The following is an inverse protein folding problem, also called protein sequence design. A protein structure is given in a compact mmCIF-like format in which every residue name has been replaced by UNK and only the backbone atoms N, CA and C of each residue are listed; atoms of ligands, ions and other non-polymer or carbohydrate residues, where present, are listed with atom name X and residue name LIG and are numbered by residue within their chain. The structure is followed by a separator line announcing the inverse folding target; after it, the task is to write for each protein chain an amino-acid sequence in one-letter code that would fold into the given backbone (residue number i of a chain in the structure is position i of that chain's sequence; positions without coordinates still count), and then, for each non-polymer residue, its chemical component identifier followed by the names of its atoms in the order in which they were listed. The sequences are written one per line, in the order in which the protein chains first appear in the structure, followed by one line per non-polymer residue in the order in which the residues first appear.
data_IF_986825615006
#
_entry.id   IF_986825615006
#
_cell.length_a   1.000
_cell.length_b   1.000
_cell.length_c   1.000
_cell.angle_alpha   90.00
_cell.angle_beta   90.00
_cell.angle_gamma   90.00
#
_symmetry.space_group_name_H-M   'P 1'
#
loop_
_entity.id
_entity.type
_entity.pdbx_description
1 polymer ?
#
# COMPACT_ATOMS: atom_id res chain seq x y z
N UNK A 1 30.11 -61.96 18.68
CA UNK A 1 29.87 -61.03 18.78
C UNK A 1 28.93 -59.74 19.19
N UNK A 2 28.84 -59.52 20.09
CA UNK A 2 27.55 -59.07 21.25
C UNK A 2 27.88 -57.37 21.46
N UNK A 3 28.52 -56.64 21.04
CA UNK A 3 28.39 -55.15 21.33
C UNK A 3 28.16 -54.83 20.09
N UNK A 4 27.84 -55.37 18.96
CA UNK A 4 27.90 -54.60 17.49
C UNK A 4 26.71 -53.24 17.44
N UNK A 5 25.58 -53.59 18.26
CA UNK A 5 24.02 -52.69 17.97
C UNK A 5 24.74 -51.61 19.20
N UNK A 6 25.61 -51.62 20.44
CA UNK A 6 26.06 -50.54 21.09
C UNK A 6 27.06 -49.97 20.71
N UNK A 7 28.17 -50.24 19.71
CA UNK A 7 28.65 -49.63 18.87
C UNK A 7 28.11 -48.85 17.69
N UNK A 8 27.07 -49.40 16.96
CA UNK A 8 26.14 -48.73 15.96
C UNK A 8 25.72 -47.15 16.82
N UNK A 9 24.85 -47.38 18.07
CA UNK A 9 23.80 -46.59 18.64
C UNK A 9 24.90 -45.35 18.96
N UNK A 10 26.45 -45.82 19.07
CA UNK A 10 27.34 -44.60 19.20
C UNK A 10 27.81 -44.06 18.27
N UNK A 11 27.70 -44.44 17.05
CA UNK A 11 28.49 -44.01 15.87
C UNK A 11 26.90 -43.16 15.31
N UNK A 12 25.75 -43.66 15.30
CA UNK A 12 24.81 -42.70 15.24
C UNK A 12 24.52 -41.22 15.95
N UNK A 13 24.90 -41.43 17.70
CA UNK A 13 25.10 -40.29 18.47
C UNK A 13 26.01 -39.01 18.00
N UNK A 14 26.98 -39.70 17.45
CA UNK A 14 28.62 -39.40 17.10
C UNK A 14 27.81 -38.56 15.95
N UNK A 15 27.02 -38.75 14.87
CA UNK A 15 27.00 -38.10 13.41
C UNK A 15 25.90 -37.40 13.36
N UNK A 16 24.79 -37.50 14.23
CA UNK A 16 24.11 -36.65 14.70
C UNK A 16 24.40 -34.92 16.00
N UNK A 17 25.28 -35.03 16.50
CA UNK A 17 26.09 -34.42 17.23
C UNK A 17 27.37 -33.70 16.58
N UNK A 18 27.70 -33.93 15.73
CA UNK A 18 28.55 -33.83 14.48
C UNK A 18 27.80 -33.25 13.74
N UNK A 19 26.34 -33.14 12.91
CA UNK A 19 25.84 -32.51 11.95
C UNK A 19 24.90 -31.59 12.98
N UNK A 20 24.75 -31.40 14.35
CA UNK A 20 24.33 -30.37 15.15
C UNK A 20 25.01 -29.12 15.07
N UNK A 21 26.82 -29.77 15.34
CA UNK A 21 27.65 -29.06 15.63
C UNK A 21 27.97 -28.17 14.54
N UNK A 22 27.68 -28.51 13.18
CA UNK A 22 28.15 -28.02 12.00
C UNK A 22 26.92 -26.92 11.44
N UNK A 23 26.01 -27.59 11.92
CA UNK A 23 24.68 -26.59 11.54
C UNK A 23 24.70 -24.85 12.87
N UNK A 24 25.38 -25.38 14.12
CA UNK A 24 25.27 -24.07 14.83
C UNK A 24 26.65 -23.19 14.12
N UNK A 25 27.81 -23.99 14.10
CA UNK A 25 29.70 -23.11 13.47
C UNK A 25 29.19 -22.56 12.30
N UNK A 26 28.16 -23.15 11.46
CA UNK A 26 28.12 -22.23 10.33
C UNK A 26 26.85 -21.18 10.08
N UNK A 27 26.00 -20.49 11.36
CA UNK A 27 25.37 -19.60 11.64
C UNK A 27 26.32 -18.40 10.74
N UNK A 28 26.31 -18.40 9.65
CA UNK A 28 27.05 -17.05 9.06
C UNK A 28 26.06 -15.57 9.31
N UNK A 29 26.80 -14.40 10.03
CA UNK A 29 25.71 -13.13 10.40
C UNK A 29 25.34 -13.08 8.59
N UNK A 30 23.79 -12.55 9.22
CA UNK A 30 23.08 -12.52 7.69
C UNK A 30 23.55 -10.98 7.44
N UNK A 31 24.06 -10.98 6.46
CA UNK A 31 24.46 -9.83 5.66
C UNK A 31 23.47 -8.78 6.04
N UNK A 32 23.43 -8.09 6.60
CA UNK A 32 22.91 -6.65 6.77
C UNK A 32 23.02 -5.44 5.47
N UNK A 33 22.01 -5.97 4.62
CA UNK A 33 21.93 -4.97 3.83
C UNK A 33 21.29 -3.77 4.16
N UNK A 34 21.98 -2.92 4.46
CA UNK A 34 21.04 -1.53 4.27
C UNK A 34 20.38 -1.26 3.17
N UNK A 35 19.05 -1.34 3.39
CA UNK A 35 18.43 -0.73 2.00
C UNK A 35 18.29 0.71 2.07
N UNK A 36 19.00 0.89 1.22
CA UNK A 36 19.58 2.41 1.23
C UNK A 36 17.87 3.02 0.49
N UNK A 37 16.48 3.15 0.71
CA UNK A 37 15.78 3.69 0.43
C UNK A 37 16.20 5.08 -0.12
N UNK A 38 16.25 5.49 -1.31
CA UNK A 38 16.49 6.59 -1.55
C UNK A 38 15.24 6.48 -1.71
N UNK A 39 14.61 7.67 -0.82
CA UNK A 39 13.31 8.09 -1.01
C UNK A 39 13.46 9.27 -2.51
N UNK A 40 12.40 8.43 -3.50
CA UNK A 40 11.96 9.46 -4.90
C UNK A 40 11.23 10.71 -4.53
N UNK A 41 12.96 11.28 -5.00
CA UNK A 41 12.35 12.72 -4.29
C UNK A 41 11.75 12.98 -5.95
N UNK A 42 10.18 13.38 -5.96
CA UNK A 42 9.37 13.91 -7.11
C UNK A 42 9.68 15.21 -7.81
N UNK A 43 10.64 15.23 -8.73
CA UNK A 43 10.49 16.47 -9.44
C UNK A 43 9.37 16.33 -10.30
N UNK A 44 8.23 16.85 -10.14
CA UNK A 44 6.89 16.95 -10.96
C UNK A 44 7.13 17.66 -12.07
N UNK A 45 8.15 18.57 -12.58
CA UNK A 45 8.52 19.05 -13.68
C UNK A 45 9.31 18.42 -14.77
N UNK A 46 10.15 17.42 -13.99
CA UNK A 46 10.80 16.30 -14.79
C UNK A 46 9.92 15.19 -15.47
N UNK A 47 8.99 14.76 -14.32
CA UNK A 47 7.55 14.15 -14.79
C UNK A 47 6.78 14.57 -15.90
N UNK A 48 6.41 16.02 -15.94
CA UNK A 48 5.83 16.42 -16.96
C UNK A 48 6.43 16.52 -17.87
N UNK A 49 8.00 16.95 -17.82
CA UNK A 49 8.98 16.64 -18.99
C UNK A 49 8.57 15.71 -19.71
N UNK A 50 8.95 14.74 -19.33
CA UNK A 50 8.79 12.88 -19.43
C UNK A 50 7.45 12.64 -20.52
N UNK A 51 6.55 13.29 -19.84
CA UNK A 51 5.17 13.03 -21.05
C UNK A 51 5.14 13.83 -21.91
N UNK A 52 5.51 15.25 -21.91
CA UNK A 52 6.08 16.18 -23.10
C UNK A 52 6.51 15.44 -24.25
N UNK A 53 7.74 15.18 -23.95
CA UNK A 53 8.41 14.63 -24.37
C UNK A 53 8.64 13.26 -25.51
N UNK A 54 7.54 12.49 -24.43
CA UNK A 54 7.01 10.84 -24.76
C UNK A 54 5.92 11.15 -26.05
N UNK A 55 5.45 11.90 -26.17
CA UNK A 55 4.28 12.10 -26.95
C UNK A 55 3.13 11.01 -26.44
N UNK A 56 3.19 10.15 -25.47
CA UNK A 56 2.22 9.01 -24.84
C UNK A 56 1.05 9.86 -24.27
N UNK A 57 0.28 9.69 -25.21
CA UNK A 57 -1.57 10.07 -24.68
C UNK A 57 -1.41 9.81 -22.88
N UNK A 58 -1.92 10.41 -21.94
CA UNK A 58 -2.59 9.90 -20.54
C UNK A 58 -3.44 8.65 -20.61
N UNK A 59 -2.63 7.75 -20.61
CA UNK A 59 -3.44 6.57 -21.43
C UNK A 59 -3.80 6.07 -19.60
N UNK A 60 -4.92 4.90 -19.10
CA UNK A 60 -5.13 4.43 -17.56
C UNK A 60 -3.97 3.91 -16.76
N UNK A 61 -3.27 3.36 -17.40
CA UNK A 61 -1.92 2.93 -16.70
C UNK A 61 -1.22 4.26 -16.13
N UNK A 62 -1.27 4.97 -16.83
CA UNK A 62 -0.15 6.34 -16.77
C UNK A 62 -1.06 6.65 -15.52
N UNK A 63 -2.57 6.95 -15.55
CA UNK A 63 -3.49 7.73 -14.45
C UNK A 63 -3.17 6.75 -13.08
N UNK A 64 -3.32 5.47 -13.36
CA UNK A 64 -2.66 4.22 -12.46
C UNK A 64 -1.17 4.92 -11.96
N UNK A 65 -0.64 4.74 -11.99
CA UNK A 65 0.39 4.77 -11.67
C UNK A 65 1.07 6.19 -11.11
N UNK A 66 0.18 7.20 -11.72
CA UNK A 66 0.26 8.68 -10.69
C UNK A 66 -0.33 8.48 -9.12
N UNK A 67 -1.21 8.08 -9.05
CA UNK A 67 -2.31 7.59 -8.07
C UNK A 67 -1.06 7.01 -6.89
N UNK A 68 -0.82 5.74 -7.92
CA UNK A 68 0.55 5.19 -7.00
C UNK A 68 1.75 6.02 -6.40
N UNK A 69 1.99 6.57 -7.43
CA UNK A 69 3.16 7.63 -7.10
C UNK A 69 3.13 9.31 -5.96
N UNK A 70 1.77 9.22 -6.02
CA UNK A 70 1.24 10.52 -5.05
C UNK A 70 0.53 10.09 -3.98
N UNK A 71 0.76 8.67 -3.00
CA UNK A 71 0.04 8.51 -2.30
C UNK A 71 1.08 7.37 -1.59
N UNK A 72 0.92 7.36 -0.20
CA UNK A 72 1.69 6.14 0.51
C UNK A 72 0.13 5.10 0.55
N UNK A 73 0.87 3.32 0.20
CA UNK A 73 0.09 2.38 0.83
C UNK A 73 0.18 1.64 2.28
N UNK A 74 -1.02 1.05 2.77
CA UNK A 74 -0.90 0.85 3.98
C UNK A 74 -0.04 -1.04 3.61
N UNK A 75 0.53 -1.30 4.51
CA UNK A 75 0.59 -3.02 4.49
C UNK A 75 -0.14 -3.74 3.76
N UNK A 76 -0.10 -4.44 2.73
CA UNK A 76 -1.51 -5.32 2.08
C UNK A 76 -2.40 -5.24 1.66
N UNK A 77 -2.48 -3.50 1.36
CA UNK A 77 -3.13 -3.01 0.43
C UNK A 77 -3.37 -3.26 -1.04
N UNK A 78 -4.36 -4.02 -1.70
CA UNK A 78 -4.40 -4.28 -3.32
C UNK A 78 -4.98 -3.20 -3.69
N UNK A 79 -4.19 -2.50 -4.54
CA UNK A 79 -4.84 -1.52 -5.82
C UNK A 79 -4.31 -2.00 -7.43
N UNK A 80 -3.72 -3.27 -7.60
CA UNK A 80 -3.38 -3.19 -8.77
C UNK A 80 -4.46 -3.34 -9.98
N UNK A 81 -6.06 -3.42 -9.55
CA UNK A 81 -7.32 -3.80 -10.72
C UNK A 81 -8.50 -3.12 -10.25
N UNK A 82 -7.92 -1.96 -9.74
CA UNK A 82 -8.64 -0.54 -9.85
C UNK A 82 -9.04 -0.07 -10.78
N UNK A 83 -10.88 0.49 -11.11
CA UNK A 83 -11.14 0.37 -12.33
C UNK A 83 -10.71 1.68 -13.03
N UNK A 84 -10.43 2.24 -14.32
CA UNK A 84 -10.06 3.42 -14.35
C UNK A 84 -10.63 4.61 -14.04
N UNK A 85 -12.30 4.47 -14.08
CA UNK A 85 -12.55 5.70 -13.42
C UNK A 85 -12.65 5.87 -11.66
N UNK A 86 -12.38 5.04 -10.92
CA UNK A 86 -11.74 4.78 -9.56
C UNK A 86 -10.11 5.43 -9.53
N UNK A 87 -9.53 5.36 -10.74
CA UNK A 87 -8.29 6.01 -10.35
C UNK A 87 -8.22 7.79 -10.69
N UNK A 88 -9.28 7.85 -11.58
CA UNK A 88 -9.18 9.83 -11.92
C UNK A 88 -10.08 9.98 -10.49
N UNK A 89 -10.78 9.53 -10.03
CA UNK A 89 -11.74 9.87 -8.66
C UNK A 89 -10.56 9.74 -7.69
N UNK A 90 -9.49 8.98 -7.65
CA UNK A 90 -8.51 9.27 -6.41
C UNK A 90 -7.47 10.21 -6.68
N UNK A 91 -7.21 10.52 -8.16
CA UNK A 91 -6.24 11.86 -8.14
C UNK A 91 -7.50 13.31 -7.72
N UNK A 92 -8.66 13.03 -7.98
CA UNK A 92 -9.45 14.00 -7.64
C UNK A 92 -9.38 14.45 -5.79
N UNK A 93 -9.59 13.12 -5.39
CA UNK A 93 -9.13 13.60 -3.71
C UNK A 93 -7.14 14.11 -3.28
N UNK A 94 -6.79 12.75 -3.88
CA UNK A 94 -5.52 13.57 -4.28
C UNK A 94 -4.92 14.99 -3.94
N UNK A 95 -5.51 15.36 -4.57
CA UNK A 95 -5.58 17.29 -5.15
C UNK A 95 -6.68 18.01 -4.35
N UNK A 96 -7.64 17.44 -3.56
CA UNK A 96 -8.16 17.97 -2.57
C UNK A 96 -7.33 17.72 -1.14
N UNK A 97 -6.27 16.84 -1.02
CA UNK A 97 -5.24 16.71 0.46
C UNK A 97 -4.13 17.79 0.15
N UNK A 98 -3.97 17.89 -0.86
CA UNK A 98 -2.65 18.77 -1.37
C UNK A 98 -3.47 20.10 -1.28
N UNK A 99 -4.74 20.64 -1.80
CA UNK A 99 -5.36 22.30 -1.61
C UNK A 99 -5.22 22.44 0.15
N UNK A 100 -5.52 21.08 1.10
CA UNK A 100 -5.79 21.81 2.42
C UNK A 100 -4.37 21.66 2.96
N UNK A 101 -3.87 20.61 2.82
CA UNK A 101 -2.59 20.48 3.58
C UNK A 101 -1.16 20.76 2.78
N UNK A 102 -0.76 21.34 1.16
CA UNK A 102 0.10 21.67 0.38
C UNK A 102 0.34 20.25 -0.32
N UNK A 103 1.00 20.75 -1.38
CA UNK A 103 1.50 19.63 -2.40
C UNK A 103 2.56 18.91 -2.34
N UNK A 104 3.14 19.18 -0.84
CA UNK A 104 4.14 17.85 -0.56
C UNK A 104 3.42 16.78 0.53
N UNK A 105 2.30 17.07 1.18
CA UNK A 105 1.80 16.29 1.90
C UNK A 105 1.60 14.92 0.69
N UNK A 106 1.59 13.40 1.92
CA UNK A 106 1.35 12.30 0.59
C UNK A 106 0.36 11.35 1.26
N UNK A 107 -0.74 11.60 0.65
CA UNK A 107 -2.06 11.01 1.38
C UNK A 107 -1.92 9.03 1.62
N UNK A 108 -2.51 8.63 2.44
CA UNK A 108 -1.95 7.04 2.62
C UNK A 108 -3.73 6.71 2.52
N UNK A 109 -3.55 5.59 1.44
CA UNK A 109 -4.18 4.68 1.49
C UNK A 109 -4.64 3.36 2.40
N UNK A 110 -5.85 3.34 2.86
CA UNK A 110 -5.74 2.28 3.87
C UNK A 110 -6.34 1.09 3.78
N UNK A 111 -7.67 1.23 2.52
CA UNK A 111 -7.77 0.15 1.78
C UNK A 111 -8.44 0.15 0.47
N UNK A 112 -8.52 -1.10 -0.35
CA UNK A 112 -8.52 -1.33 -1.69
C UNK A 112 -9.58 -2.18 -2.16
N UNK A 113 -8.85 -3.70 -2.69
CA UNK A 113 -9.56 -4.59 -2.49
C UNK A 113 -8.94 -5.54 -1.67
N UNK A 114 -9.31 -5.18 -0.44
CA UNK A 114 -8.46 -6.32 0.81
C UNK A 114 -10.18 -7.22 1.34
N UNK A 115 -9.91 -8.17 0.20
CA UNK A 115 -10.77 -9.51 0.46
C UNK A 115 -10.05 -9.79 2.11
N UNK A 116 -10.75 -10.45 3.06
CA UNK A 116 -11.66 -10.79 3.09
C UNK A 116 -12.76 -9.72 4.29
N UNK A 117 -12.04 -8.36 4.42
CA UNK A 117 -12.34 -7.64 5.61
C UNK A 117 -13.57 -6.71 5.69
N UNK A 118 -13.79 -6.98 4.41
CA UNK A 118 -15.33 -6.21 4.08
C UNK A 118 -16.51 -6.91 4.00
N UNK A 119 -17.88 -6.17 4.30
CA UNK A 119 -18.43 -6.28 3.81
C UNK A 119 -19.25 -7.30 2.50
N UNK A 120 -20.14 -8.13 3.28
CA UNK A 120 -20.61 -8.96 1.75
C UNK A 120 -20.30 -8.53 0.38
N UNK A 121 -21.01 -7.08 0.28
CA UNK A 121 -21.69 -6.37 -0.90
C UNK A 121 -20.92 -5.32 -0.95
N UNK A 122 -19.73 -4.88 -0.69
CA UNK A 122 -19.14 -4.08 -0.92
C UNK A 122 -18.16 -3.85 -1.75
N UNK A 123 -18.42 -2.55 -2.34
CA UNK A 123 -17.65 -2.01 -3.41
C UNK A 123 -15.89 -2.37 -3.91
N UNK A 124 -15.42 -2.57 -2.40
CA UNK A 124 -13.92 -3.38 -1.85
C UNK A 124 -13.99 -4.43 -3.35
N UNK A 125 -14.68 -5.43 -2.82
CA UNK A 125 -14.75 -6.45 -3.67
C UNK A 125 -14.83 -6.53 -5.05
N UNK A 126 -15.44 -5.63 -5.46
CA UNK A 126 -15.63 -4.85 -6.98
C UNK A 126 -13.98 -4.14 -7.52
N UNK A 127 -13.14 -3.95 -6.74
CA UNK A 127 -12.10 -2.48 -6.92
C UNK A 127 -12.96 -1.39 -7.64
N UNK A 128 -14.12 -1.01 -6.90
CA UNK A 128 -14.44 0.24 -7.09
C UNK A 128 -14.60 1.29 -5.94
N UNK A 129 -13.72 1.24 -4.84
CA UNK A 129 -13.86 2.00 -3.74
C UNK A 129 -12.63 2.04 -2.74
N UNK A 130 -12.08 3.10 -2.23
CA UNK A 130 -10.79 2.60 -1.71
C UNK A 130 -10.92 3.78 -0.24
N UNK A 131 -10.26 3.97 0.97
CA UNK A 131 -10.40 4.74 1.71
C UNK A 131 -9.13 5.47 1.85
N UNK A 132 -9.14 6.41 2.00
CA UNK A 132 -7.78 7.45 2.57
C UNK A 132 -7.79 7.70 3.88
N UNK A 133 -6.94 7.18 4.91
CA UNK A 133 -6.44 8.02 6.20
C UNK A 133 -7.02 9.01 6.49
N UNK A 134 -7.87 9.48 7.22
CA UNK A 134 -8.09 10.94 7.98
C UNK A 134 -7.20 10.68 9.28
N UNK A 135 -6.94 9.60 10.28
CA UNK A 135 -6.16 9.74 11.46
C UNK A 135 -4.97 10.74 11.55
N UNK A 136 -5.18 11.40 12.32
CA UNK A 136 -3.87 12.14 12.61
C UNK A 136 -3.68 13.58 11.98
N UNK A 137 -4.99 13.68 10.95
CA UNK A 137 -4.50 15.22 10.92
C UNK A 137 -5.49 15.95 11.61
N UNK A 138 -5.47 17.59 11.69
CA UNK A 138 -5.87 18.58 12.43
C UNK A 138 -7.57 18.75 12.35
N UNK A 139 -8.25 18.39 13.42
CA UNK A 139 -9.58 18.75 13.21
C UNK A 139 -10.45 19.65 12.11
N UNK A 140 -10.10 20.92 11.80
CA UNK A 140 -10.31 21.78 10.73
C UNK A 140 -9.90 20.94 9.22
N UNK A 141 -8.53 20.74 9.19
CA UNK A 141 -8.30 20.07 7.84
C UNK A 141 -8.66 18.83 7.41
N UNK A 142 -9.45 17.71 8.45
CA UNK A 142 -10.34 16.94 8.31
C UNK A 142 -11.37 17.35 7.71
N UNK A 143 -11.84 18.03 8.25
CA UNK A 143 -13.65 19.01 7.97
C UNK A 143 -13.28 19.32 6.22
N UNK A 144 -12.07 19.98 6.11
CA UNK A 144 -11.92 20.76 5.12
C UNK A 144 -11.77 19.55 3.89
N UNK A 145 -11.16 18.55 4.18
CA UNK A 145 -11.02 17.52 3.11
C UNK A 145 -12.08 16.76 2.78
N UNK A 146 -13.19 16.23 3.87
CA UNK A 146 -14.42 15.99 3.75
C UNK A 146 -15.11 16.74 2.91
N UNK A 147 -15.64 17.75 3.45
CA UNK A 147 -16.07 18.88 2.80
C UNK A 147 -16.30 18.72 0.93
N UNK A 148 -14.67 19.69 0.86
CA UNK A 148 -14.40 19.50 -0.22
C UNK A 148 -14.31 18.14 -1.27
N UNK A 149 -13.55 17.18 -0.84
CA UNK A 149 -14.37 15.73 -1.47
C UNK A 149 -15.25 15.91 -1.96
N UNK A 150 -16.58 15.43 -0.84
CA UNK A 150 -17.76 15.26 -0.89
C UNK A 150 -18.18 16.28 -2.60
N UNK A 151 -18.03 17.37 -1.82
CA UNK A 151 -18.51 18.63 -3.03
C UNK A 151 -17.95 18.37 -4.78
N UNK A 152 -16.29 18.24 -4.81
CA UNK A 152 -15.74 17.44 -5.39
C UNK A 152 -16.27 16.42 -6.81
N UNK A 153 -16.77 15.37 -6.35
CA UNK A 153 -17.32 13.94 -6.39
C UNK A 153 -18.75 14.42 -6.42
N UNK A 154 -19.61 14.96 -6.26
CA UNK A 154 -20.79 14.45 -6.34
C UNK A 154 -21.43 14.34 -7.61
N UNK A 155 -22.37 13.74 -7.75
CA UNK A 155 -22.99 13.31 -9.26
C UNK A 155 -21.91 11.74 -9.37
N UNK A 156 -20.08 12.16 -8.91
CA UNK A 156 -19.69 10.63 -10.09
C UNK A 156 -19.37 9.84 -8.80
N UNK A 157 -18.76 9.85 -7.57
CA UNK A 157 -18.71 9.15 -6.31
C UNK A 157 -19.34 9.40 -5.23
N UNK A 158 -19.49 8.12 -4.13
CA UNK A 158 -19.94 8.46 -3.30
C UNK A 158 -19.13 8.63 -1.95
N UNK A 159 -19.14 9.85 -1.46
CA UNK A 159 -17.92 10.11 -0.04
C UNK A 159 -18.16 10.32 1.13
N UNK A 160 -17.83 8.85 1.96
CA UNK A 160 -18.61 8.95 3.27
C UNK A 160 -17.08 8.92 4.03
N UNK A 161 -17.56 9.88 5.10
CA UNK A 161 -16.81 9.87 6.93
C UNK A 161 -17.00 8.62 7.81
N UNK A 162 -15.88 7.62 7.29
CA UNK A 162 -16.12 6.78 8.66
C UNK A 162 -15.24 6.75 9.64
N UNK A 163 -16.32 6.76 10.97
CA UNK A 163 -15.78 7.40 11.54
C UNK A 163 -15.27 6.32 12.99
N UNK A 164 -14.14 6.01 13.49
CA UNK A 164 -13.71 5.05 14.91
C UNK A 164 -12.73 4.82 14.87
N UNK A 165 -12.06 3.54 15.20
CA UNK A 165 -10.76 3.60 15.90
C UNK A 165 -9.82 3.41 14.26
N UNK A 166 -9.93 3.19 12.87
CA UNK A 166 -9.63 3.26 11.59
C UNK A 166 -10.48 4.47 10.70
N UNK A 167 -10.56 5.56 11.25
CA UNK A 167 -10.40 6.55 10.53
C UNK A 167 -10.19 7.17 9.47
N UNK A 168 -11.12 7.02 8.27
CA UNK A 168 -11.09 7.19 7.06
C UNK A 168 -12.20 7.60 6.28
N UNK A 169 -11.34 8.40 5.00
CA UNK A 169 -12.76 8.67 4.10
C UNK A 169 -12.59 7.80 2.95
N UNK A 170 -14.06 6.98 3.24
CA UNK A 170 -14.39 6.25 1.99
C UNK A 170 -14.53 6.64 0.71
N UNK A 171 -14.00 6.10 -0.11
CA UNK A 171 -14.63 6.46 -1.85
C UNK A 171 -15.03 5.92 -2.62
N UNK A 172 -16.09 5.80 -3.20
CA UNK A 172 -16.61 4.53 -3.68
C UNK A 172 -17.63 4.47 -5.18
N UNK A 173 -17.10 4.53 -6.48
CA UNK A 173 -18.02 4.61 -7.76
C UNK A 173 -19.43 4.38 -7.61
N UNK A 174 -20.43 5.33 -8.18
CA UNK A 174 -21.65 4.93 -8.24
C UNK A 174 -22.10 4.08 -9.17
N UNK A 175 -23.19 3.53 -8.94
CA UNK A 175 -23.71 2.24 -10.28
C UNK A 175 -24.00 2.68 -11.19
#
# INVERSE_FOLDING_TARGET
MKYWPIILLILVILAVGSACWLIYTNTRPVPHVEIHYEEPVFDAEAYLRSLKLQKRPFNERGVHRLVLQRTRQKQGVYLESMEPALDSVALEIINVFHNVMGFEYVPIITSGNDYPYHARHSKHYENKALDFRLKGLLPEERRSVIEMSQKRLEGRARVLWEKGEAEHLHVELLD
#
